data_IF_629151721138
#
_entry.id   IF_629151721138
#
_cell.length_a   1.000
_cell.length_b   1.000
_cell.length_c   1.000
_cell.angle_alpha   90.00
_cell.angle_beta   90.00
_cell.angle_gamma   90.00
#
_symmetry.space_group_name_H-M   'P 1'
#
loop_
_entity.id
_entity.type
_entity.pdbx_description
1 polymer ?
#
# COMPACT_ATOMS: atom_id res chain seq x y z
N UNK A 1 -36.01 -20.52 11.09
CA UNK A 1 -35.05 -19.67 11.70
C UNK A 1 -33.54 -19.16 12.10
N UNK A 2 -33.26 -19.06 11.09
CA UNK A 2 -31.80 -19.19 11.73
C UNK A 2 -30.96 -18.85 12.91
N UNK A 3 -30.23 -19.50 13.02
CA UNK A 3 -29.47 -18.96 14.09
C UNK A 3 -27.55 -18.84 14.26
N UNK A 4 -26.98 -17.49 14.68
CA UNK A 4 -25.83 -17.19 14.54
C UNK A 4 -24.93 -17.50 15.52
N UNK A 5 -24.18 -18.30 15.13
CA UNK A 5 -23.29 -19.20 16.28
C UNK A 5 -22.12 -17.78 15.62
N UNK A 6 -21.09 -16.96 17.28
CA UNK A 6 -20.23 -16.44 16.68
C UNK A 6 -18.86 -16.98 17.92
N UNK A 7 -17.94 -17.32 17.51
CA UNK A 7 -16.53 -18.05 17.90
C UNK A 7 -15.63 -17.43 17.29
N UNK A 8 -15.17 -16.59 18.16
CA UNK A 8 -14.14 -15.98 17.69
C UNK A 8 -12.49 -16.44 18.30
N UNK A 9 -11.43 -16.08 17.15
CA UNK A 9 -10.29 -17.11 18.03
C UNK A 9 -9.54 -16.28 18.94
N UNK A 10 -9.68 -15.14 19.90
CA UNK A 10 -9.81 -14.61 21.11
C UNK A 10 -10.75 -14.14 21.34
N UNK A 11 -10.99 -14.57 22.35
CA UNK A 11 -12.50 -14.45 23.42
C UNK A 11 -12.82 -12.95 23.40
N UNK A 12 -13.95 -12.86 23.34
CA UNK A 12 -14.44 -11.47 23.49
C UNK A 12 -15.13 -11.63 24.70
N UNK A 13 -15.74 -10.41 25.68
CA UNK A 13 -16.96 -10.44 26.17
C UNK A 13 -18.00 -11.34 25.92
N UNK A 14 -18.40 -11.70 27.16
CA UNK A 14 -19.52 -13.04 27.17
C UNK A 14 -19.55 -13.95 26.02
N UNK A 15 -18.15 -14.48 26.10
CA UNK A 15 -17.98 -16.05 24.99
C UNK A 15 -19.08 -16.85 24.76
N UNK A 16 -19.28 -17.48 24.03
CA UNK A 16 -20.22 -18.23 23.86
C UNK A 16 -19.45 -19.89 24.71
N UNK A 17 -18.59 -20.03 24.00
CA UNK A 17 -17.71 -21.00 24.95
C UNK A 17 -17.71 -20.85 26.46
N UNK A 18 -17.77 -19.93 27.24
CA UNK A 18 -17.36 -19.30 28.70
C UNK A 18 -15.73 -18.92 28.70
N UNK A 19 -15.06 -18.93 27.91
CA UNK A 19 -14.26 -18.53 27.74
C UNK A 19 -13.56 -17.08 28.32
N UNK A 20 -12.77 -16.81 29.01
CA UNK A 20 -12.30 -15.40 29.82
C UNK A 20 -11.83 -14.57 28.16
N UNK A 21 -12.25 -13.26 28.46
CA UNK A 21 -11.80 -12.06 27.46
C UNK A 21 -9.91 -12.41 26.83
N UNK A 22 -10.15 -12.38 26.17
CA UNK A 22 -8.39 -12.19 25.24
C UNK A 22 -7.81 -14.22 25.60
N UNK A 23 -8.51 -14.84 25.94
CA UNK A 23 -8.07 -16.27 25.83
C UNK A 23 -8.37 -17.36 24.38
N UNK A 24 -7.33 -17.67 23.62
CA UNK A 24 -7.16 -18.04 22.51
C UNK A 24 -8.00 -19.37 22.17
N UNK A 25 -8.92 -19.50 20.97
CA UNK A 25 -10.24 -20.36 21.03
C UNK A 25 -9.37 -21.78 21.01
N UNK A 26 -8.14 -21.94 20.44
CA UNK A 26 -7.43 -22.87 20.45
C UNK A 26 -5.54 -23.13 20.69
N UNK A 27 -5.52 -22.76 21.88
CA UNK A 27 -4.02 -22.36 22.44
C UNK A 27 -3.07 -23.43 21.81
N UNK A 28 -3.20 -24.61 22.11
CA UNK A 28 -2.53 -25.61 21.40
C UNK A 28 -1.62 -25.66 20.31
N UNK A 29 -2.91 -25.07 19.47
CA UNK A 29 -2.35 -24.94 18.03
C UNK A 29 -1.96 -23.34 17.38
N UNK A 30 -2.86 -22.54 18.44
CA UNK A 30 -2.81 -21.37 17.65
C UNK A 30 -2.74 -20.53 19.18
N UNK A 31 -1.24 -20.36 20.20
CA UNK A 31 -1.61 -19.84 21.32
C UNK A 31 -1.63 -18.01 20.87
N UNK A 32 -1.92 -17.17 21.83
CA UNK A 32 -1.77 -16.00 21.68
C UNK A 32 -1.35 -15.37 21.42
N UNK A 33 0.05 -15.44 21.44
CA UNK A 33 1.10 -14.75 20.79
C UNK A 33 0.90 -15.21 19.03
N UNK A 34 0.93 -15.90 18.53
CA UNK A 34 0.66 -16.11 17.00
C UNK A 34 -0.48 -16.10 16.90
N UNK A 35 -1.37 -15.53 17.33
CA UNK A 35 -2.50 -14.72 16.92
C UNK A 35 -2.54 -13.03 16.75
N UNK A 36 -1.80 -12.74 17.66
CA UNK A 36 -1.00 -11.34 18.13
C UNK A 36 -0.31 -11.15 16.64
N UNK A 37 0.73 -12.22 16.39
CA UNK A 37 1.58 -11.85 14.82
C UNK A 37 0.86 -11.84 14.20
N UNK A 38 -0.01 -12.49 13.70
CA UNK A 38 -1.29 -12.85 12.61
C UNK A 38 -1.93 -11.20 12.10
N UNK A 39 -2.31 -10.50 13.79
CA UNK A 39 -3.02 -9.50 13.95
C UNK A 39 -2.55 -8.47 13.31
N UNK A 40 -0.75 -8.20 13.67
CA UNK A 40 -0.10 -6.97 13.33
C UNK A 40 0.44 -7.55 11.47
N UNK A 41 0.52 -8.65 11.17
CA UNK A 41 0.81 -8.78 9.95
C UNK A 41 -0.43 -8.72 9.09
N UNK A 42 -1.40 -8.72 9.30
CA UNK A 42 -2.77 -9.01 8.28
C UNK A 42 -3.48 -7.47 8.88
N UNK A 43 -2.68 -6.45 9.70
CA UNK A 43 -4.02 -5.14 10.42
C UNK A 43 -5.46 -5.66 11.00
N UNK A 44 -6.27 -4.88 11.87
CA UNK A 44 -7.19 -5.17 12.07
C UNK A 44 -8.77 -5.55 11.31
N UNK A 45 -8.41 -4.74 10.40
CA UNK A 45 -9.69 -5.18 9.34
C UNK A 45 -10.01 -6.62 9.01
N UNK A 46 -8.60 -7.04 8.59
CA UNK A 46 -8.64 -8.50 8.07
C UNK A 46 -8.87 -9.61 8.84
N UNK A 47 -7.52 -8.78 10.37
CA UNK A 47 -7.68 -10.16 11.03
C UNK A 47 -9.16 -10.36 12.01
N UNK A 48 -9.90 -8.96 12.20
CA UNK A 48 -11.36 -9.24 12.84
C UNK A 48 -11.96 -9.85 11.75
N UNK A 49 -12.02 -9.65 10.14
CA UNK A 49 -13.15 -10.68 8.96
C UNK A 49 -12.62 -11.98 9.53
N UNK A 50 -11.34 -12.05 9.20
CA UNK A 50 -10.79 -13.76 9.37
C UNK A 50 -10.77 -14.62 10.17
N UNK A 51 -10.42 -13.92 11.38
CA UNK A 51 -10.03 -14.46 12.75
C UNK A 51 -11.07 -14.59 13.79
N UNK A 52 -11.63 -13.59 13.90
CA UNK A 52 -12.68 -13.12 15.02
C UNK A 52 -14.21 -12.83 14.34
N UNK A 53 -14.29 -13.48 13.13
CA UNK A 53 -15.75 -13.51 12.46
C UNK A 53 -16.15 -12.33 12.36
N UNK A 54 -15.67 -10.90 12.38
CA UNK A 54 -16.61 -9.95 12.61
C UNK A 54 -16.08 -9.23 11.07
N UNK A 55 -16.24 -9.67 10.26
CA UNK A 55 -16.41 -9.09 9.07
C UNK A 55 -16.71 -7.64 8.81
N UNK A 56 -16.45 -6.23 8.42
CA UNK A 56 -16.61 -5.04 8.62
C UNK A 56 -17.32 -4.64 6.62
N UNK A 57 -17.97 -3.33 6.88
CA UNK A 57 -18.32 -3.31 5.49
C UNK A 57 -16.78 -3.18 4.44
N UNK A 58 -17.09 -3.18 3.39
CA UNK A 58 -15.42 -2.82 2.47
C UNK A 58 -15.34 -1.43 2.15
N UNK A 59 -16.81 -0.92 2.12
CA UNK A 59 -16.99 0.40 1.86
C UNK A 59 -16.46 1.43 3.09
N UNK A 60 -16.69 1.10 4.33
CA UNK A 60 -15.68 2.22 5.52
C UNK A 60 -14.53 2.23 5.36
N UNK A 61 -14.17 3.45 5.57
CA UNK A 61 -12.86 4.19 5.53
C UNK A 61 -11.55 2.73 6.25
N UNK A 62 -10.74 2.28 5.55
CA UNK A 62 -9.87 0.89 6.00
C UNK A 62 -8.46 1.59 6.87
N UNK A 63 -8.76 2.93 6.47
CA UNK A 63 -7.16 4.06 6.60
C UNK A 63 -7.76 4.80 8.40
N UNK A 64 -6.45 5.32 8.68
CA UNK A 64 -6.75 6.30 9.46
C UNK A 64 -5.13 7.12 8.99
N UNK A 65 -5.51 8.52 9.03
CA UNK A 65 -4.45 9.72 8.49
C UNK A 65 -3.17 9.78 9.91
N UNK A 66 -3.81 9.62 10.98
CA UNK A 66 -2.70 9.11 12.13
C UNK A 66 -2.34 8.48 12.11
N UNK A 67 -2.57 7.15 11.34
CA UNK A 67 -0.89 6.12 11.03
C UNK A 67 0.20 6.74 10.40
N UNK A 68 0.06 7.50 9.80
CA UNK A 68 1.16 7.68 8.84
C UNK A 68 2.14 8.99 9.93
N UNK A 69 3.31 8.69 9.78
CA UNK A 69 4.60 9.55 10.68
C UNK A 69 5.17 10.66 9.70
N UNK A 70 4.50 11.79 9.57
CA UNK A 70 5.08 12.94 8.66
C UNK A 70 6.71 13.36 9.39
N UNK A 71 7.57 13.03 8.52
CA UNK A 71 8.99 13.15 9.44
C UNK A 71 10.00 14.22 8.56
N UNK A 72 10.95 15.23 9.10
CA UNK A 72 11.72 15.77 8.24
C UNK A 72 13.20 15.73 7.83
N UNK A 73 13.09 13.77 8.17
CA UNK A 73 14.65 13.42 7.96
C UNK A 73 14.37 11.66 7.96
N UNK A 74 14.79 11.15 7.42
CA UNK A 74 14.85 9.64 7.06
C UNK A 74 16.30 9.06 7.67
N UNK A 75 16.35 8.61 8.54
CA UNK A 75 17.88 7.84 8.33
C UNK A 75 18.34 7.09 7.81
N UNK A 76 20.04 7.44 7.20
CA UNK A 76 20.72 6.39 6.37
C UNK A 76 20.08 6.19 4.96
N UNK A 77 18.87 6.92 4.27
CA UNK A 77 18.33 6.48 3.47
C UNK A 77 19.06 6.32 1.81
N UNK A 78 20.61 6.80 2.05
CA UNK A 78 21.35 5.79 1.04
C UNK A 78 21.65 4.26 1.66
N UNK A 79 21.22 3.76 2.28
CA UNK A 79 21.29 2.23 2.61
C UNK A 79 20.04 1.49 1.94
N UNK A 80 19.14 2.39 2.33
CA UNK A 80 17.87 1.71 2.02
C UNK A 80 17.96 1.28 0.62
N UNK A 81 17.14 -0.04 0.09
CA UNK A 81 16.19 -0.29 -0.67
C UNK A 81 15.59 0.84 -1.15
N UNK A 82 16.06 1.42 -2.56
CA UNK A 82 14.84 1.92 -3.13
C UNK A 82 14.40 1.63 -4.28
N UNK A 83 12.63 2.19 -4.92
CA UNK A 83 12.08 1.65 -5.37
C UNK A 83 11.16 3.17 -6.53
N UNK A 84 11.15 2.83 -7.20
CA UNK A 84 9.89 3.70 -7.65
C UNK A 84 9.08 2.91 -8.56
N UNK A 85 7.54 3.63 -8.16
CA UNK A 85 6.65 2.59 -8.78
C UNK A 85 5.90 3.86 -9.38
N UNK A 86 5.24 3.37 -10.52
CA UNK A 86 4.55 4.44 -11.51
C UNK A 86 2.89 3.72 -11.93
N UNK A 87 2.37 4.47 -11.73
CA UNK A 87 1.03 4.04 -12.23
C UNK A 87 0.56 4.84 -13.17
N UNK A 88 0.65 4.90 -14.61
CA UNK A 88 0.13 5.24 -15.43
C UNK A 88 -1.05 5.62 -16.10
N UNK A 89 -1.49 7.04 -15.91
CA UNK A 89 -2.73 7.39 -16.96
C UNK A 89 -2.42 8.24 -18.29
N UNK A 90 -3.21 8.26 -19.03
CA UNK A 90 -2.49 8.77 -20.48
C UNK A 90 -3.84 9.80 -20.42
N UNK A 91 -4.57 10.51 -19.33
CA UNK A 91 -5.73 11.48 -19.74
C UNK A 91 -4.87 13.32 -19.41
N UNK A 92 -5.41 13.88 -20.20
CA UNK A 92 -4.38 15.37 -19.96
C UNK A 92 -6.13 16.28 -19.68
N UNK A 93 -7.39 15.52 -19.23
CA UNK A 93 -8.14 16.41 -19.16
C UNK A 93 -9.15 15.70 -17.97
N UNK A 94 -9.65 15.36 -16.82
CA UNK A 94 -10.76 14.91 -15.91
C UNK A 94 -10.72 13.61 -15.70
N UNK A 95 -9.66 12.92 -16.05
CA UNK A 95 -8.95 11.07 -16.30
C UNK A 95 -8.72 10.74 -15.13
N UNK A 96 -7.88 9.18 -14.94
CA UNK A 96 -6.85 9.31 -13.84
C UNK A 96 -5.51 9.92 -13.72
N UNK A 97 -5.16 10.12 -12.50
CA UNK A 97 -3.55 10.74 -12.55
C UNK A 97 -3.05 9.57 -12.74
N UNK A 98 -1.85 10.73 -13.64
CA UNK A 98 -0.51 9.25 -13.47
C UNK A 98 0.21 9.52 -11.87
N UNK A 99 0.69 8.84 -11.24
CA UNK A 99 1.03 8.69 -9.76
C UNK A 99 2.44 7.83 -10.16
N UNK A 100 3.49 8.26 -9.37
CA UNK A 100 4.84 8.04 -9.05
C UNK A 100 5.38 8.10 -7.68
N UNK A 101 5.41 7.08 -6.57
CA UNK A 101 5.86 6.94 -5.85
C UNK A 101 7.47 6.64 -5.29
N UNK A 102 8.18 7.15 -4.71
CA UNK A 102 9.98 7.13 -4.39
C UNK A 102 9.56 5.92 -3.21
N UNK A 103 9.31 5.36 -3.01
CA UNK A 103 9.68 4.53 -1.68
C UNK A 103 11.48 3.50 -1.15
N UNK A 104 11.41 3.90 -0.11
CA UNK A 104 12.88 3.17 0.80
C UNK A 104 12.43 2.32 1.50
N UNK A 105 13.09 1.02 2.02
CA UNK A 105 12.99 -0.13 2.91
C UNK A 105 13.50 0.35 3.94
N UNK A 106 13.78 0.20 5.27
CA UNK A 106 14.88 -0.28 5.96
C UNK A 106 14.37 -1.39 6.60
N UNK A 107 15.66 -2.14 6.10
CA UNK A 107 15.94 -3.77 6.58
C UNK A 107 16.05 -3.17 8.19
N UNK A 108 16.37 -2.64 9.00
CA UNK A 108 16.84 -2.53 10.35
C UNK A 108 15.33 -2.06 11.07
N UNK A 109 15.04 -1.38 10.84
CA UNK A 109 13.69 -0.88 11.55
C UNK A 109 12.26 -1.71 11.18
N UNK A 110 12.27 -2.09 9.78
CA UNK A 110 11.48 -2.61 9.20
C UNK A 110 10.28 -1.64 8.27
N UNK A 111 10.45 -0.59 8.53
CA UNK A 111 9.79 0.84 7.94
C UNK A 111 9.59 1.11 6.68
N UNK A 112 8.72 1.23 5.96
CA UNK A 112 8.54 2.00 4.76
C UNK A 112 8.65 3.66 4.49
N UNK A 113 9.65 4.10 3.80
CA UNK A 113 9.81 5.02 3.84
C UNK A 113 9.12 5.67 2.57
N UNK A 114 7.95 6.49 2.61
CA UNK A 114 7.76 7.32 1.14
C UNK A 114 8.70 8.56 1.23
N UNK A 115 8.98 8.98 0.22
CA UNK A 115 10.46 10.17 0.35
C UNK A 115 10.06 10.72 -0.78
N UNK A 116 8.75 10.77 -1.69
CA UNK A 116 8.32 11.09 -2.86
C UNK A 116 7.69 11.07 -3.50
N UNK A 117 6.21 11.70 -3.74
CA UNK A 117 4.69 11.52 -4.57
C UNK A 117 4.84 12.25 -5.81
N UNK A 118 4.66 12.14 -7.03
CA UNK A 118 4.14 12.58 -8.39
C UNK A 118 3.03 12.40 -8.43
N UNK A 119 1.87 13.22 -8.50
CA UNK A 119 0.59 12.88 -9.00
C UNK A 119 0.17 14.06 -10.01
N UNK A 120 0.53 13.60 -11.21
CA UNK A 120 0.04 14.50 -12.61
C UNK A 120 -1.24 14.18 -12.84
N UNK A 121 -1.81 15.18 -14.05
CA UNK A 121 -2.96 14.62 -15.18
C UNK A 121 -2.07 15.55 -16.44
N UNK A 122 -1.13 14.45 -17.18
CA UNK A 122 -0.74 15.32 -18.47
C UNK A 122 -0.78 14.11 -19.62
N UNK A 123 -0.63 14.98 -20.51
CA UNK A 123 -0.53 14.46 -21.93
C UNK A 123 0.53 13.15 -21.97
N UNK A 124 0.52 11.86 -22.44
CA UNK A 124 1.29 10.68 -23.22
C UNK A 124 2.82 11.29 -22.90
N UNK A 125 3.13 12.16 -23.49
CA UNK A 125 4.56 12.67 -23.73
C UNK A 125 5.08 13.19 -22.84
N UNK A 126 4.29 14.52 -22.29
CA UNK A 126 4.82 14.81 -20.86
C UNK A 126 4.71 13.83 -19.56
N UNK A 127 4.07 12.71 -20.35
CA UNK A 127 4.40 11.51 -18.86
C UNK A 127 5.47 10.89 -19.28
N UNK A 128 6.21 10.84 -20.22
CA UNK A 128 7.36 10.34 -20.74
C UNK A 128 8.41 11.01 -20.21
N UNK A 129 8.51 11.86 -20.59
CA UNK A 129 9.43 13.21 -20.08
C UNK A 129 9.92 13.42 -18.53
N UNK A 130 8.34 13.27 -18.10
CA UNK A 130 8.38 13.62 -16.38
C UNK A 130 8.73 12.10 -15.96
N UNK A 131 8.59 10.71 -16.16
CA UNK A 131 9.17 9.64 -15.82
C UNK A 131 10.98 9.66 -15.97
N UNK A 132 11.21 9.93 -17.70
CA UNK A 132 12.65 10.09 -17.62
C UNK A 132 13.85 11.13 -16.61
N UNK A 133 12.84 11.92 -16.50
CA UNK A 133 13.71 13.12 -15.66
C UNK A 133 13.67 12.68 -14.01
N UNK A 134 12.21 12.12 -14.11
CA UNK A 134 12.59 11.39 -12.15
C UNK A 134 13.39 10.18 -12.24
N UNK A 135 13.99 9.23 -13.23
CA UNK A 135 14.49 8.26 -13.48
C UNK A 135 15.92 8.66 -13.42
N UNK A 136 16.66 9.76 -14.16
CA UNK A 136 18.23 10.29 -13.75
C UNK A 136 18.17 11.02 -12.36
N UNK A 137 16.67 11.64 -12.15
CA UNK A 137 17.37 11.89 -10.40
C UNK A 137 17.05 11.18 -9.59
N UNK A 138 16.26 10.17 -9.40
CA UNK A 138 16.34 9.00 -8.26
C UNK A 138 17.62 7.95 -8.84
N UNK A 139 18.23 8.05 -9.65
CA UNK A 139 19.68 7.43 -10.05
C UNK A 139 19.71 5.96 -10.62
N UNK A 140 20.57 5.25 -11.32
CA UNK A 140 20.27 4.23 -11.56
C UNK A 140 20.33 2.97 -10.37
N UNK A 141 20.66 3.02 -8.82
CA UNK A 141 20.41 2.11 -7.81
C UNK A 141 18.85 2.39 -7.56
N UNK A 142 18.22 2.87 -8.45
CA UNK A 142 16.86 2.56 -7.78
C UNK A 142 15.96 1.99 -8.85
N UNK A 143 15.54 1.09 -8.37
CA UNK A 143 14.49 0.46 -8.98
C UNK A 143 13.44 0.36 -9.64
N UNK A 144 13.23 0.59 -10.85
CA UNK A 144 11.97 0.89 -11.38
C UNK A 144 10.74 0.21 -11.86
N UNK A 145 8.95 0.13 -11.12
CA UNK A 145 8.12 -0.31 -11.43
C UNK A 145 7.09 0.44 -11.82
N UNK A 146 6.60 -0.47 -12.72
CA UNK A 146 5.15 0.14 -13.72
C UNK A 146 4.51 -1.28 -13.96
N UNK A 147 3.08 -0.15 -13.01
CA UNK A 147 1.87 -0.90 -13.12
C UNK A 147 1.43 -1.25 -14.51
N UNK A 148 1.10 -3.11 -14.93
CA UNK A 148 0.64 -3.21 -16.08
C UNK A 148 -0.82 -3.55 -16.19
N UNK A 149 -1.30 -2.80 -16.64
CA UNK A 149 -2.50 -3.25 -16.96
C UNK A 149 -3.22 -4.73 -17.41
N UNK A 150 -4.52 -5.26 -17.28
CA UNK A 150 -4.44 -6.50 -18.30
C UNK A 150 -4.49 -6.72 -19.63
N UNK A 151 -4.04 -6.96 -20.61
CA UNK A 151 -4.02 -7.29 -21.62
C UNK A 151 -2.51 -6.62 -22.94
N UNK A 152 -2.86 -7.11 -23.90
CA UNK A 152 -1.96 -6.54 -24.84
C UNK A 152 -1.55 -5.22 -24.74
N UNK A 153 -2.19 -3.77 -24.59
CA UNK A 153 -2.05 -2.71 -24.68
C UNK A 153 -1.11 -2.90 -23.15
N UNK A 154 -1.28 -2.89 -22.25
CA UNK A 154 -0.36 -2.86 -21.34
C UNK A 154 0.63 -3.10 -21.06
N UNK A 155 0.92 -4.73 -22.02
CA UNK A 155 1.96 -5.59 -22.12
C UNK A 155 3.43 -4.38 -22.99
N UNK A 156 2.62 -3.77 -24.15
CA UNK A 156 3.30 -2.60 -24.98
C UNK A 156 3.42 -1.67 -24.61
N UNK A 157 2.53 -1.19 -23.63
CA UNK A 157 2.84 0.41 -22.78
C UNK A 157 4.10 -0.06 -22.07
N UNK A 158 4.03 -1.22 -21.14
CA UNK A 158 5.50 -1.51 -20.30
C UNK A 158 6.73 -1.73 -21.27
N UNK A 159 6.79 -2.68 -22.20
CA UNK A 159 8.05 -2.86 -23.24
C UNK A 159 7.81 -1.30 -23.95
N UNK A 160 7.40 -0.63 -24.39
CA UNK A 160 7.97 0.89 -24.90
C UNK A 160 8.88 1.27 -23.72
N UNK A 161 8.08 1.76 -22.76
CA UNK A 161 9.01 2.38 -21.28
C UNK A 161 10.09 1.31 -21.46
N UNK A 162 10.05 0.09 -21.00
CA UNK A 162 11.97 -0.43 -20.98
C UNK A 162 12.77 -0.24 -22.15
N UNK A 163 12.27 -0.08 -23.32
CA UNK A 163 12.77 0.08 -24.49
C UNK A 163 13.16 1.05 -25.26
N UNK A 164 12.03 2.28 -24.97
CA UNK A 164 12.56 3.54 -25.62
C UNK A 164 12.66 4.42 -24.74
N UNK A 165 11.66 4.66 -23.72
CA UNK A 165 11.80 5.88 -22.91
C UNK A 165 12.91 5.54 -21.34
N UNK A 166 13.48 4.21 -21.28
CA UNK A 166 14.24 4.70 -19.83
C UNK A 166 15.46 2.40 -20.50
N UNK A 167 15.62 3.11 -21.14
CA UNK A 167 16.59 1.36 -21.59
C UNK A 167 17.79 1.42 -21.21
N UNK A 168 18.09 2.35 -20.23
CA UNK A 168 19.48 2.73 -19.58
C UNK A 168 18.89 2.02 -17.87
N UNK A 169 18.18 1.83 -17.41
CA UNK A 169 17.51 1.84 -16.09
C UNK A 169 16.64 0.52 -15.76
N UNK A 170 16.37 0.13 -14.77
CA UNK A 170 16.22 -1.29 -14.26
C UNK A 170 14.53 -0.86 -14.19
N UNK A 171 13.87 -1.86 -15.14
CA UNK A 171 12.09 -1.51 -15.03
C UNK A 171 11.60 -2.79 -14.84
N UNK A 172 10.75 -3.00 -14.08
CA UNK A 172 9.81 -4.41 -13.96
C UNK A 172 8.11 -3.83 -14.38
N UNK A 173 7.76 -4.60 -14.52
CA UNK A 173 6.27 -4.77 -14.64
C UNK A 173 5.56 -5.08 -13.80
N UNK A 174 4.46 -4.75 -13.20
CA UNK A 174 3.55 -5.17 -12.21
C UNK A 174 2.20 -5.33 -12.67
N UNK A 175 1.96 -6.60 -12.88
CA UNK A 175 0.68 -6.74 -13.04
C UNK A 175 -0.54 -6.83 -11.98
N UNK A 176 -1.09 -6.00 -12.17
CA UNK A 176 -2.51 -5.50 -11.92
C UNK A 176 -3.44 -6.81 -11.34
N UNK A 177 -3.48 -7.86 -10.67
CA UNK A 177 -4.14 -9.24 -10.57
C UNK A 177 -4.99 -9.22 -10.05
N UNK A 178 -4.99 -8.33 -8.76
CA UNK A 178 -5.75 -8.28 -7.19
C UNK A 178 -6.35 -7.20 -6.87
N UNK A 179 -7.56 -7.14 -6.42
CA UNK A 179 -8.64 -5.91 -5.82
C UNK A 179 -7.48 -5.34 -5.22
N UNK A 180 -7.61 -3.78 -5.66
CA UNK A 180 -6.71 -2.52 -4.68
C UNK A 180 -6.44 -2.95 -3.02
N UNK A 181 -8.01 -3.28 -2.43
CA UNK A 181 -7.60 -3.53 -1.01
C UNK A 181 -7.17 -4.75 -0.97
N UNK A 182 -7.10 -5.71 -1.51
CA UNK A 182 -6.09 -6.71 -1.32
C UNK A 182 -4.53 -6.36 -1.10
N UNK A 183 -4.53 -5.65 -2.86
CA UNK A 183 -2.86 -5.21 -2.15
C UNK A 183 -2.24 -4.20 -1.56
N UNK A 184 -3.13 -3.51 -1.06
CA UNK A 184 -2.77 -2.29 0.19
C UNK A 184 -2.87 -2.78 1.32
N UNK A 185 -3.25 -4.64 1.33
CA UNK A 185 -3.02 -4.77 2.92
C UNK A 185 -1.91 -4.78 3.52
N UNK A 186 -0.42 -5.23 2.89
CA UNK A 186 0.62 -5.57 3.96
C UNK A 186 0.31 -3.70 4.04
N UNK A 187 0.48 -2.64 3.09
CA UNK A 187 0.91 -1.23 3.69
C UNK A 187 0.14 -0.75 4.77
N UNK A 188 -1.47 -1.24 4.60
CA UNK A 188 -2.14 -0.61 5.51
C UNK A 188 -1.97 -1.42 7.15
N UNK A 189 -1.59 -2.41 7.35
CA UNK A 189 -0.98 -3.12 8.12
C UNK A 189 0.08 -2.42 8.52
N UNK A 190 1.28 -2.66 8.00
CA UNK A 190 2.80 -1.29 8.66
C UNK A 190 2.19 -0.39 8.89
N UNK A 191 1.00 0.81 8.32
CA UNK A 191 0.25 1.88 8.28
C UNK A 191 -0.48 1.66 9.68
N UNK A 192 -0.50 1.22 10.25
CA UNK A 192 -1.58 0.69 11.44
C UNK A 192 -0.31 0.47 12.42
N UNK A 193 0.53 -0.11 12.33
CA UNK A 193 2.04 -0.73 13.63
C UNK A 193 2.48 0.51 13.56
N UNK A 194 2.60 1.65 12.32
CA UNK A 194 3.26 2.77 13.09
C UNK A 194 4.53 2.93 12.20
N UNK A 195 4.65 1.92 11.17
CA UNK A 195 5.89 2.01 10.71
C UNK A 195 6.13 2.33 8.86
N UNK A 196 5.09 3.22 9.22
CA UNK A 196 5.12 4.26 7.42
C UNK A 196 5.39 5.45 7.81
N UNK A 197 6.51 6.05 7.14
CA UNK A 197 7.02 7.15 7.61
C UNK A 197 7.13 8.23 6.33
N UNK A 198 6.38 9.50 6.08
CA UNK A 198 6.31 10.10 4.64
C UNK A 198 7.45 11.56 5.18
N UNK A 199 8.51 11.22 3.94
CA UNK A 199 9.35 12.56 4.10
C UNK A 199 8.64 13.50 3.97
N UNK A 200 8.90 14.96 4.38
CA UNK A 200 7.79 16.30 4.11
C UNK A 200 8.49 16.75 2.96
N UNK A 201 7.41 17.03 2.50
CA UNK A 201 7.28 17.42 0.69
C UNK A 201 5.25 18.26 0.55
N UNK A 202 5.58 18.50 -0.45
CA UNK A 202 4.45 19.26 -0.68
C UNK A 202 3.52 18.32 -1.32
N UNK A 203 3.79 17.40 -1.72
CA UNK A 203 2.48 16.21 -1.89
C UNK A 203 2.09 15.85 -0.49
N UNK A 204 2.39 15.62 0.50
CA UNK A 204 1.72 14.77 1.48
C UNK A 204 0.39 15.39 1.90
N UNK A 205 -0.19 16.55 2.12
CA UNK A 205 -1.32 17.02 1.88
C UNK A 205 -2.52 15.58 0.71
N UNK A 206 -1.45 16.06 -0.19
CA UNK A 206 -2.72 15.34 -0.84
C UNK A 206 -2.78 13.40 -0.98
N UNK A 207 -1.51 13.14 -0.41
CA UNK A 207 -1.49 11.57 -0.16
C UNK A 207 -2.18 11.71 1.31
N UNK A 208 -1.82 12.21 2.32
CA UNK A 208 -2.98 11.74 3.43
C UNK A 208 -4.21 11.72 3.60
N UNK A 209 -4.58 12.89 2.35
CA UNK A 209 -6.50 13.25 2.19
C UNK A 209 -6.68 12.06 1.15
N UNK A 210 -5.94 11.49 0.65
CA UNK A 210 -6.29 10.32 -0.67
C UNK A 210 -6.08 8.78 0.42
N UNK A 211 -5.25 8.84 0.78
CA UNK A 211 -5.04 7.71 2.28
C UNK A 211 -6.38 7.46 3.12
N UNK A 212 -6.63 8.61 3.68
CA UNK A 212 -7.52 8.77 4.56
C UNK A 212 -9.43 8.10 4.13
N UNK A 213 -9.25 8.49 2.54
CA UNK A 213 -10.13 8.08 1.89
C UNK A 213 -10.54 6.74 1.47
N UNK A 214 -9.85 5.97 1.44
CA UNK A 214 -9.68 4.74 0.97
C UNK A 214 -10.12 4.01 1.40
N UNK A 215 -10.41 3.05 0.80
CA UNK A 215 -10.92 3.05 -0.62
C UNK A 215 -12.16 3.45 -1.35
N UNK A 216 -12.99 4.11 -0.84
CA UNK A 216 -14.15 4.85 -0.61
C UNK A 216 -13.68 6.35 -1.39
N UNK A 217 -12.90 6.81 -1.58
CA UNK A 217 -12.38 8.09 -2.14
C UNK A 217 -12.80 8.37 -3.54
N UNK A 218 -12.87 9.22 -3.94
CA UNK A 218 -13.28 9.71 -5.62
C UNK A 218 -11.87 9.01 -6.16
N UNK A 219 -10.47 8.96 -6.01
CA UNK A 219 -8.99 8.56 -6.22
C UNK A 219 -8.42 7.97 -5.44
N UNK A 220 -7.81 6.73 -5.44
CA UNK A 220 -7.02 6.11 -5.10
C UNK A 220 -5.90 5.21 -5.38
N UNK A 221 -5.24 6.55 -6.16
CA UNK A 221 -4.21 6.46 -7.51
C UNK A 221 -2.74 6.14 -6.70
N UNK A 222 -2.55 6.99 -5.64
CA UNK A 222 -1.80 6.93 -4.59
C UNK A 222 -1.44 5.93 -3.12
N UNK A 223 -2.21 5.14 -3.07
CA UNK A 223 -2.35 4.49 -2.13
C UNK A 223 -2.40 2.69 -2.52
#
# INVERSE_FOLDING_TARGET
KWQYVHIPAIALDNDILGREPGEALFPQRYPLEVLMERKETLGTFFFNALFQQMPENPDAALTDPEWLNVVDYIPDIDRQKKARVWDLAATEDGGDFTTGGLYGWDYTTQDFNILHMHRKQLSPGAVEALVRRTAVADGHNTKIYIEQEPGSSGKALVHHYKTTVLPEFDVEEVPATDGKVSRAQPFLAAAEAGHVNLLRGPWNEAFISEFGDFPGGDYDDQV
#
